data_IF_351752664220
#
_entry.id   IF_351752664220
#
_cell.length_a   1.000
_cell.length_b   1.000
_cell.length_c   1.000
_cell.angle_alpha   90.00
_cell.angle_beta   90.00
_cell.angle_gamma   90.00
#
_symmetry.space_group_name_H-M   'P 1'
#
loop_
_entity.id
_entity.type
_entity.pdbx_description
1 polymer ?
#
# COMPACT_ATOMS: atom_id res chain seq x y z
N UNK A 1 19.01 -6.93 2.98
CA UNK A 1 19.96 -7.97 3.64
C UNK A 1 20.82 -8.04 2.27
N UNK A 2 22.01 -7.26 2.13
CA UNK A 2 22.87 -6.93 1.07
C UNK A 2 24.29 -6.93 1.87
N UNK A 3 24.86 -6.59 3.01
CA UNK A 3 26.04 -6.22 3.47
C UNK A 3 26.28 -7.58 4.16
N UNK A 4 26.06 -8.51 4.57
CA UNK A 4 26.17 -10.02 5.28
C UNK A 4 26.99 -10.95 3.67
N UNK A 5 26.01 -10.73 3.07
CA UNK A 5 26.29 -11.49 1.71
C UNK A 5 27.24 -11.12 1.12
N UNK A 6 27.65 -9.69 1.14
CA UNK A 6 29.21 -8.98 0.45
C UNK A 6 30.14 -9.71 1.53
N UNK A 7 29.86 -9.17 2.85
CA UNK A 7 30.87 -10.40 3.95
C UNK A 7 31.09 -11.49 3.55
N UNK A 8 29.62 -12.26 3.51
CA UNK A 8 30.17 -13.49 3.53
C UNK A 8 31.01 -14.40 1.89
N UNK A 9 30.67 -13.45 0.80
CA UNK A 9 31.25 -14.03 -0.04
C UNK A 9 32.91 -13.35 -0.23
N UNK A 10 32.92 -12.02 0.29
CA UNK A 10 34.61 -12.09 0.72
C UNK A 10 35.37 -12.78 1.55
N UNK A 11 34.70 -13.19 2.93
CA UNK A 11 35.49 -14.17 3.25
C UNK A 11 35.56 -15.27 2.73
N UNK A 12 34.79 -16.11 2.08
CA UNK A 12 34.58 -17.11 0.91
C UNK A 12 35.57 -17.21 0.10
N UNK A 13 35.72 -15.92 -0.71
CA UNK A 13 36.79 -15.75 -1.61
C UNK A 13 37.84 -15.58 -0.86
N UNK A 14 38.25 -15.06 0.03
CA UNK A 14 39.71 -14.78 1.02
C UNK A 14 40.13 -16.43 1.90
N UNK A 15 39.03 -16.71 2.06
CA UNK A 15 39.21 -18.72 2.59
C UNK A 15 39.58 -19.59 1.41
N UNK A 16 39.43 -19.32 0.17
CA UNK A 16 39.70 -20.40 -0.71
C UNK A 16 41.06 -19.64 -0.88
N UNK A 17 41.36 -18.42 -0.86
CA UNK A 17 42.97 -17.73 -1.64
C UNK A 17 43.60 -17.89 -0.18
N UNK A 18 42.99 -17.95 1.00
CA UNK A 18 44.04 -18.03 2.09
C UNK A 18 44.67 -20.18 1.99
N UNK A 19 43.83 -20.67 1.69
CA UNK A 19 44.05 -22.14 1.97
C UNK A 19 45.32 -22.11 0.46
N UNK A 20 44.82 -21.65 -0.78
CA UNK A 20 45.74 -21.55 -1.99
C UNK A 20 47.54 -21.17 -1.94
N UNK A 21 47.29 -19.98 -0.72
CA UNK A 21 48.97 -19.81 -0.46
C UNK A 21 49.35 -20.00 0.85
N UNK A 22 49.17 -21.16 1.08
CA UNK A 22 49.69 -22.29 2.02
C UNK A 22 51.07 -22.19 1.65
N UNK A 23 51.13 -22.37 0.38
CA UNK A 23 52.58 -22.45 -0.06
C UNK A 23 53.64 -21.85 -0.78
N UNK A 24 52.75 -20.76 -0.68
CA UNK A 24 53.35 -19.25 -1.24
C UNK A 24 54.16 -18.67 -0.50
N UNK A 25 54.95 -17.81 -0.58
CA UNK A 25 55.91 -16.83 0.35
C UNK A 25 55.38 -15.69 0.64
N UNK A 26 54.34 -15.37 0.47
CA UNK A 26 53.23 -14.64 0.91
C UNK A 26 52.06 -14.85 1.24
N UNK A 27 52.24 -16.26 2.24
CA UNK A 27 50.90 -16.98 2.86
C UNK A 27 50.05 -16.10 3.81
N UNK A 28 50.68 -14.78 4.65
CA UNK A 28 50.37 -14.15 5.31
C UNK A 28 49.04 -13.30 5.06
N UNK A 29 49.41 -13.00 3.66
CA UNK A 29 48.05 -11.28 2.87
C UNK A 29 47.13 -11.91 2.76
N UNK A 30 46.48 -13.12 2.38
CA UNK A 30 45.49 -13.03 2.47
C UNK A 30 44.62 -13.34 3.98
N UNK A 31 45.14 -14.37 4.78
CA UNK A 31 44.58 -14.19 6.46
C UNK A 31 44.76 -12.63 6.82
N UNK A 32 45.53 -11.73 6.81
CA UNK A 32 45.53 -10.54 6.83
C UNK A 32 44.17 -9.39 6.58
N UNK A 33 44.03 -10.02 4.80
CA UNK A 33 42.87 -9.78 4.44
C UNK A 33 41.68 -9.90 5.15
N UNK A 34 41.48 -11.43 5.63
CA UNK A 34 40.60 -11.85 6.21
C UNK A 34 40.43 -11.56 7.09
N UNK A 35 41.33 -11.52 8.28
CA UNK A 35 41.74 -10.67 9.73
C UNK A 35 41.16 -9.38 9.48
N UNK A 36 41.32 -8.22 8.58
CA UNK A 36 41.01 -6.80 7.78
C UNK A 36 39.64 -7.23 7.98
N UNK A 37 39.17 -8.05 7.21
CA UNK A 37 37.28 -7.83 6.65
C UNK A 37 36.04 -8.21 7.93
N UNK A 38 37.28 -9.38 8.81
CA UNK A 38 36.36 -9.70 10.06
C UNK A 38 36.20 -8.50 10.89
N UNK A 39 37.38 -7.70 11.29
CA UNK A 39 37.46 -6.43 11.95
C UNK A 39 36.40 -4.94 11.64
N UNK A 40 36.83 -5.21 10.36
CA UNK A 40 35.85 -4.04 9.71
C UNK A 40 34.17 -4.49 9.74
N UNK A 41 33.69 -6.20 9.28
CA UNK A 41 32.28 -6.73 9.31
C UNK A 41 31.98 -5.64 10.96
N UNK A 42 32.81 -6.15 12.13
CA UNK A 42 32.44 -6.26 13.85
C UNK A 42 32.71 -4.53 14.10
N UNK A 43 33.38 -3.55 13.46
CA UNK A 43 33.16 -2.28 14.17
C UNK A 43 32.30 -1.46 12.81
N UNK A 44 31.88 -1.61 11.71
CA UNK A 44 30.74 -1.24 10.92
C UNK A 44 29.44 -1.93 10.91
N UNK A 45 29.08 -2.68 12.52
CA UNK A 45 27.99 -3.02 12.86
C UNK A 45 26.79 -2.02 12.13
N UNK A 46 25.36 -3.17 11.55
CA UNK A 46 24.62 -2.42 10.37
C UNK A 46 23.84 -1.12 11.29
N UNK A 47 23.15 0.20 10.90
CA UNK A 47 22.49 1.10 11.23
C UNK A 47 21.66 1.01 10.13
N UNK A 48 20.38 0.24 10.79
CA UNK A 48 19.40 0.00 9.85
C UNK A 48 19.69 -0.78 7.78
N UNK A 49 18.84 -0.75 7.34
CA UNK A 49 18.92 -1.30 5.60
C UNK A 49 18.93 -0.13 5.25
N UNK A 50 18.74 1.08 5.50
CA UNK A 50 18.60 2.73 5.25
C UNK A 50 19.18 3.34 6.21
N UNK A 51 20.26 3.42 6.52
CA UNK A 51 20.25 4.77 7.55
C UNK A 51 21.01 5.84 7.11
N UNK A 52 20.58 6.46 5.72
CA UNK A 52 20.42 7.99 4.90
C UNK A 52 18.97 7.92 5.08
N UNK A 53 18.28 7.62 5.22
CA UNK A 53 16.94 7.92 4.82
C UNK A 53 16.54 8.41 6.62
N UNK A 54 16.74 8.75 7.16
CA UNK A 54 16.71 9.52 8.50
C UNK A 54 17.11 10.81 9.02
N UNK A 55 16.46 11.89 7.91
CA UNK A 55 16.84 13.51 7.67
C UNK A 55 16.63 14.19 8.99
N UNK A 56 15.90 13.35 10.37
CA UNK A 56 15.19 13.54 11.80
C UNK A 56 13.96 14.61 11.19
N UNK A 57 13.88 14.53 10.18
CA UNK A 57 12.17 15.56 9.85
C UNK A 57 10.73 14.59 9.79
N UNK A 58 11.65 13.28 9.73
CA UNK A 58 10.12 11.87 9.25
C UNK A 58 10.01 11.06 10.35
N UNK A 59 9.73 11.71 11.45
CA UNK A 59 9.46 10.69 12.56
C UNK A 59 10.39 9.44 13.42
N UNK A 60 10.19 8.96 14.07
CA UNK A 60 11.10 7.97 14.56
C UNK A 60 11.15 6.14 13.83
N UNK A 61 11.86 5.98 13.58
CA UNK A 61 11.82 4.66 12.63
C UNK A 61 11.30 3.53 13.65
N UNK A 62 10.53 2.90 14.16
CA UNK A 62 10.13 1.64 15.24
C UNK A 62 9.75 0.16 14.25
N UNK A 63 10.14 0.40 12.77
CA UNK A 63 10.56 -1.10 12.81
C UNK A 63 10.90 -0.68 10.82
N UNK A 64 11.92 -1.48 10.20
CA UNK A 64 12.12 -2.02 9.39
C UNK A 64 12.48 -3.30 8.71
N UNK A 65 12.04 -3.66 7.41
CA UNK A 65 12.90 -4.95 6.90
C UNK A 65 12.34 -4.65 5.76
N UNK A 66 13.20 -5.83 4.58
CA UNK A 66 12.80 -5.86 3.18
C UNK A 66 12.46 -7.59 3.10
N UNK A 67 11.27 -7.46 2.33
CA UNK A 67 10.16 -8.92 2.03
C UNK A 67 10.82 -8.50 0.10
N UNK A 68 10.65 -9.76 -0.35
CA UNK A 68 10.96 -10.12 -1.78
C UNK A 68 10.49 -8.86 -2.77
N UNK A 69 9.44 -8.47 -2.54
CA UNK A 69 8.78 -7.60 -3.08
C UNK A 69 9.04 -6.02 -2.58
N UNK A 70 9.13 -5.87 -1.66
CA UNK A 70 9.49 -4.37 -1.08
C UNK A 70 10.40 -4.22 -0.04
N UNK A 71 11.20 -2.78 0.20
CA UNK A 71 11.51 -2.48 1.89
C UNK A 71 10.35 -1.61 1.99
N UNK A 72 10.49 -2.22 3.65
CA UNK A 72 9.35 -1.60 4.85
C UNK A 72 9.52 -0.99 5.51
N UNK A 73 9.03 -0.11 6.08
CA UNK A 73 9.47 0.90 7.20
C UNK A 73 8.37 1.08 7.58
N UNK A 74 8.24 1.57 9.01
CA UNK A 74 6.96 1.93 10.36
C UNK A 74 7.64 3.27 10.95
N UNK A 75 7.19 4.08 10.55
CA UNK A 75 7.73 5.67 11.79
C UNK A 75 6.63 5.98 12.11
N UNK A 76 7.01 6.67 13.40
CA UNK A 76 6.23 6.89 14.12
C UNK A 76 6.00 8.48 14.23
N UNK A 77 5.35 9.54 14.78
CA UNK A 77 5.39 10.34 14.80
C UNK A 77 3.95 11.25 16.05
N UNK A 78 4.13 11.14 17.33
CA UNK A 78 3.32 11.22 18.15
C UNK A 78 2.88 10.41 18.19
N UNK A 79 1.95 10.21 18.04
CA UNK A 79 0.54 9.09 18.53
C UNK A 79 0.47 7.89 17.06
N UNK A 80 0.78 9.15 15.98
CA UNK A 80 0.36 8.67 14.13
C UNK A 80 1.18 7.39 13.52
N UNK A 81 1.25 6.63 13.30
CA UNK A 81 2.08 5.34 12.51
C UNK A 81 1.77 5.71 10.72
N UNK A 82 2.93 5.64 10.02
CA UNK A 82 2.93 5.80 9.12
C UNK A 82 4.26 4.91 7.91
N UNK A 83 3.37 4.07 7.11
CA UNK A 83 4.09 2.33 6.52
C UNK A 83 4.12 3.59 5.27
N UNK A 84 6.17 3.32 5.17
CA UNK A 84 6.49 3.88 3.76
C UNK A 84 7.63 2.61 3.37
N UNK A 85 7.30 3.01 2.08
CA UNK A 85 7.77 1.20 0.98
C UNK A 85 9.09 2.02 0.09
N UNK A 86 9.70 1.33 -0.30
CA UNK A 86 10.81 1.30 -0.87
C UNK A 86 11.30 2.55 -1.09
N UNK A 87 10.93 3.66 -1.87
CA UNK A 87 11.35 5.01 -2.06
C UNK A 87 11.48 5.90 -0.76
N UNK A 88 10.97 5.76 0.22
CA UNK A 88 10.45 6.58 1.40
C UNK A 88 9.76 7.83 1.44
N UNK A 89 9.20 8.14 -0.11
CA UNK A 89 9.16 9.88 -0.18
C UNK A 89 7.39 8.84 -0.21
N UNK A 90 6.70 8.42 -0.51
CA UNK A 90 5.31 8.00 -0.66
C UNK A 90 4.95 7.29 0.68
N UNK A 91 4.25 8.23 1.89
CA UNK A 91 3.39 7.30 2.89
C UNK A 91 2.12 6.56 1.83
N UNK A 92 2.36 5.04 2.42
CA UNK A 92 1.34 3.96 1.98
C UNK A 92 0.33 3.21 2.73
N UNK A 93 0.40 3.78 4.17
CA UNK A 93 -1.05 3.54 5.11
C UNK A 93 -0.35 4.67 5.91
N UNK A 94 -1.60 4.91 7.05
CA UNK A 94 -1.53 5.83 8.11
C UNK A 94 -2.37 5.32 9.16
N UNK A 95 -1.99 5.26 10.17
CA UNK A 95 -2.77 4.51 11.40
C UNK A 95 -2.93 6.20 12.09
N UNK A 96 -3.97 6.39 12.59
CA UNK A 96 -4.11 7.60 13.66
C UNK A 96 -5.28 7.01 14.80
N UNK A 97 -4.27 6.75 16.07
CA UNK A 97 -5.53 6.04 16.72
C UNK A 97 -6.21 7.23 18.08
N UNK A 98 -6.13 8.08 17.42
CA UNK A 98 -6.61 9.42 18.38
C UNK A 98 -7.95 10.25 17.19
N UNK A 99 -8.01 9.69 16.05
CA UNK A 99 -8.46 10.12 14.62
C UNK A 99 -9.27 9.35 14.10
N UNK A 100 -10.95 9.63 13.49
CA UNK A 100 -11.83 8.74 13.05
C UNK A 100 -11.42 8.45 11.69
N UNK A 101 -10.48 9.46 11.08
CA UNK A 101 -10.14 9.90 9.68
C UNK A 101 -8.59 9.54 9.26
N UNK A 102 -8.06 8.87 8.14
CA UNK A 102 -6.93 9.19 8.01
C UNK A 102 -6.25 10.75 7.65
N UNK A 103 -6.75 11.37 7.53
CA UNK A 103 -6.82 12.72 7.30
C UNK A 103 -5.25 12.58 5.93
N UNK A 104 -5.43 12.18 4.61
CA UNK A 104 -5.32 11.08 3.90
C UNK A 104 -5.83 11.23 2.66
N UNK A 105 -5.20 10.79 1.82
CA UNK A 105 -6.12 10.33 0.17
C UNK A 105 -7.10 8.81 0.68
N UNK A 106 -6.71 8.35 1.84
CA UNK A 106 -7.74 7.29 1.83
C UNK A 106 -9.12 7.61 2.17
N UNK A 107 -9.21 8.77 2.72
CA UNK A 107 -10.45 9.09 3.62
C UNK A 107 -11.81 9.21 1.85
N UNK A 108 -11.09 9.57 1.02
CA UNK A 108 -11.72 9.67 -0.31
C UNK A 108 -12.46 8.44 -0.62
N UNK A 109 -11.79 7.24 -0.41
CA UNK A 109 -12.43 6.09 -0.61
C UNK A 109 -13.52 6.13 -0.06
N UNK A 110 -13.88 6.60 1.73
CA UNK A 110 -15.48 6.78 2.12
C UNK A 110 -16.53 7.10 1.00
N UNK A 111 -16.02 8.20 -0.04
CA UNK A 111 -17.22 8.65 -0.41
C UNK A 111 -18.15 7.75 -1.74
N UNK A 112 -16.78 6.26 -1.96
CA UNK A 112 -17.70 5.71 -3.39
C UNK A 112 -19.36 5.46 -2.89
N UNK A 113 -19.37 4.72 -1.70
CA UNK A 113 -20.84 4.41 -1.35
C UNK A 113 -22.13 4.99 -1.56
N UNK A 114 -21.72 6.15 -2.02
CA UNK A 114 -22.45 7.51 -2.29
C UNK A 114 -22.56 7.66 -3.90
N UNK A 115 -22.02 7.17 -4.88
CA UNK A 115 -22.01 7.09 -6.07
C UNK A 115 -22.75 5.73 -6.88
N UNK A 116 -23.51 4.70 -5.80
CA UNK A 116 -24.01 3.60 -6.34
C UNK A 116 -25.61 4.13 -6.49
N UNK A 117 -25.81 3.56 -7.92
CA UNK A 117 -27.36 3.99 -8.25
C UNK A 117 -28.54 3.09 -7.47
N UNK A 118 -28.56 3.42 -6.32
CA UNK A 118 -29.59 2.75 -5.54
C UNK A 118 -30.77 3.73 -5.47
N UNK A 119 -32.12 2.86 -5.52
CA UNK A 119 -33.81 3.10 -5.46
C UNK A 119 -33.81 4.90 -4.80
N UNK A 120 -34.04 6.07 -5.77
CA UNK A 120 -34.52 7.13 -5.49
C UNK A 120 -33.69 8.24 -6.21
N UNK A 121 -32.24 7.96 -6.72
CA UNK A 121 -31.84 8.74 -7.44
C UNK A 121 -32.10 8.62 -8.79
N UNK A 122 -32.40 9.82 -9.14
CA UNK A 122 -32.99 9.64 -10.58
C UNK A 122 -31.74 9.65 -11.76
N UNK A 123 -31.77 8.87 -12.60
CA UNK A 123 -30.63 8.36 -13.30
C UNK A 123 -29.33 9.96 -13.81
N UNK A 124 -28.27 9.82 -12.91
CA UNK A 124 -27.65 10.01 -13.31
C UNK A 124 -26.09 9.67 -13.94
N UNK A 125 -26.01 9.68 -15.86
CA UNK A 125 -25.58 8.91 -16.16
C UNK A 125 -24.69 8.25 -16.19
N UNK A 126 -24.58 6.95 -16.72
CA UNK A 126 -23.10 6.08 -16.66
C UNK A 126 -22.00 6.81 -17.24
N UNK A 127 -20.93 6.96 -16.24
CA UNK A 127 -19.82 8.05 -16.33
C UNK A 127 -19.05 7.85 -14.94
N UNK A 128 -17.47 7.81 -15.22
CA UNK A 128 -16.66 7.73 -14.21
C UNK A 128 -16.36 8.85 -13.65
N UNK A 129 -16.91 9.79 -12.29
CA UNK A 129 -16.71 10.62 -11.56
C UNK A 129 -15.66 11.32 -10.97
N UNK A 130 -14.90 12.05 -11.98
CA UNK A 130 -13.83 12.32 -10.98
C UNK A 130 -13.51 13.27 -9.35
N UNK A 131 -13.23 12.47 -8.53
CA UNK A 131 -12.92 13.38 -8.05
C UNK A 131 -11.59 14.03 -7.74
N UNK A 132 -11.59 15.27 -7.74
CA UNK A 132 -10.76 16.23 -7.45
C UNK A 132 -10.21 16.84 -6.35
N UNK A 133 -9.33 17.20 -6.03
CA UNK A 133 -9.17 17.70 -4.58
C UNK A 133 -7.85 18.54 -4.27
N UNK A 134 -7.54 19.14 -5.56
CA UNK A 134 -6.61 20.19 -4.94
C UNK A 134 -6.49 20.68 -3.51
N UNK A 135 -5.97 20.76 -2.39
CA UNK A 135 -5.91 21.47 -1.06
C UNK A 135 -5.42 22.83 -0.84
N UNK A 136 -6.57 23.46 -1.63
CA UNK A 136 -6.29 24.95 -1.39
C UNK A 136 -7.14 25.02 -0.19
N UNK A 137 -6.68 25.52 1.21
CA UNK A 137 -7.24 26.02 2.34
C UNK A 137 -7.88 27.54 2.13
N UNK A 138 -9.00 27.24 1.10
CA UNK A 138 -9.71 28.52 0.49
C UNK A 138 -11.20 28.26 0.95
N UNK A 139 -12.32 28.95 1.61
CA UNK A 139 -13.75 28.83 2.07
C UNK A 139 -13.90 28.81 0.56
N UNK A 140 -14.97 27.97 0.09
CA UNK A 140 -16.16 27.95 -0.96
C UNK A 140 -16.81 26.53 0.37
N UNK A 141 -18.10 27.22 0.32
CA UNK A 141 -18.71 26.05 1.16
C UNK A 141 -19.31 25.18 0.21
N UNK A 142 -19.26 23.59 -0.01
CA UNK A 142 -20.24 22.76 -0.81
C UNK A 142 -21.38 22.87 -0.16
N UNK A 143 -22.36 23.55 0.15
CA UNK A 143 -23.70 23.73 0.30
C UNK A 143 -24.69 22.46 -1.01
N UNK A 144 -24.47 21.51 -0.80
CA UNK A 144 -25.16 20.54 -1.05
C UNK A 144 -25.67 19.71 0.07
N UNK A 145 -27.34 20.22 -0.04
CA UNK A 145 -27.89 19.73 0.97
C UNK A 145 -27.82 17.99 1.27
N UNK A 146 -27.00 17.69 2.94
CA UNK A 146 -26.72 16.38 3.36
C UNK A 146 -28.22 15.82 3.40
N UNK A 147 -28.73 14.63 2.71
CA UNK A 147 -29.88 14.01 2.90
C UNK A 147 -29.77 13.35 4.35
N UNK A 148 -30.95 13.88 5.45
CA UNK A 148 -30.73 13.01 6.26
C UNK A 148 -31.31 11.71 6.19
N UNK A 149 -29.82 10.68 6.23
CA UNK A 149 -30.06 9.29 5.51
C UNK A 149 -30.17 8.81 7.43
N UNK A 150 -31.76 7.88 7.61
CA UNK A 150 -31.89 7.45 8.90
C UNK A 150 -30.68 6.43 8.50
N UNK A 151 -29.27 6.48 9.24
CA UNK A 151 -28.78 5.33 9.20
C UNK A 151 -28.55 4.16 9.94
N UNK A 152 -30.03 3.20 9.51
CA UNK A 152 -29.78 2.42 10.45
C UNK A 152 -29.27 0.48 9.69
N UNK A 153 -28.67 1.22 8.51
CA UNK A 153 -28.22 -0.10 7.77
C UNK A 153 -26.83 0.82 7.22
N UNK A 154 -25.76 0.04 6.91
CA UNK A 154 -24.88 0.06 5.61
C UNK A 154 -25.30 0.80 4.44
N UNK A 155 -24.73 1.63 3.55
CA UNK A 155 -25.24 1.72 2.13
C UNK A 155 -24.65 0.36 1.02
N UNK A 156 -23.53 -0.50 1.84
CA UNK A 156 -23.20 -1.77 0.96
C UNK A 156 -23.54 -2.60 1.86
N UNK A 157 -22.95 -3.33 1.29
CA UNK A 157 -23.00 -5.22 1.68
C UNK A 157 -21.62 -5.72 1.95
N UNK A 158 -20.53 -5.37 1.28
CA UNK A 158 -19.04 -5.78 0.95
C UNK A 158 -18.32 -4.81 0.43
N UNK A 159 -17.23 -4.80 0.31
CA UNK A 159 -16.03 -4.35 -0.45
C UNK A 159 -14.94 -5.13 -0.69
N UNK A 160 -14.15 -5.32 -1.81
CA UNK A 160 -13.27 -5.45 -2.07
C UNK A 160 -12.31 -4.45 -2.14
N UNK A 161 -11.02 -4.62 -1.58
CA UNK A 161 -9.91 -3.64 -1.97
C UNK A 161 -8.22 -4.10 -2.07
N UNK A 162 -8.16 -3.62 -3.29
CA UNK A 162 -7.10 -4.08 -4.11
C UNK A 162 -5.93 -3.42 -3.65
N UNK A 163 -4.75 -3.80 -3.32
CA UNK A 163 -3.76 -2.89 -2.30
C UNK A 163 -3.67 -2.34 -1.29
N UNK A 164 -4.20 -3.75 -0.29
CA UNK A 164 -4.78 -2.63 1.31
C UNK A 164 -3.53 -2.18 2.16
N UNK A 165 -2.15 -2.67 1.72
CA UNK A 165 -1.45 -1.90 2.56
C UNK A 165 -1.41 -2.71 4.05
N UNK A 166 -1.05 -1.66 4.97
CA UNK A 166 -1.27 -1.36 6.65
C UNK A 166 -3.19 -1.67 6.68
N UNK A 167 -3.43 -1.74 5.75
CA UNK A 167 -5.32 -1.53 6.26
C UNK A 167 -5.86 -0.22 6.70
N UNK A 168 -5.81 0.88 6.22
CA UNK A 168 -5.95 2.29 6.22
C UNK A 168 -7.58 2.14 6.13
N UNK A 169 -7.83 1.62 4.49
CA UNK A 169 -8.85 1.60 4.10
C UNK A 169 -9.97 0.79 4.94
N UNK A 170 -9.50 -0.11 4.91
CA UNK A 170 -10.68 -1.35 5.67
C UNK A 170 -11.01 -0.95 7.40
N UNK A 171 -10.15 -0.17 8.00
CA UNK A 171 -10.32 0.37 9.35
C UNK A 171 -11.07 1.73 8.84
N UNK A 172 -11.01 2.48 7.98
CA UNK A 172 -12.12 3.74 7.82
C UNK A 172 -13.47 2.86 7.63
N UNK A 173 -13.89 1.89 6.59
CA UNK A 173 -14.96 1.20 6.37
C UNK A 173 -15.84 0.79 7.34
N UNK A 174 -14.68 0.25 8.54
CA UNK A 174 -15.21 -0.16 9.79
C UNK A 174 -15.64 0.61 10.79
N UNK A 175 -14.92 1.68 11.02
CA UNK A 175 -15.23 2.85 11.66
C UNK A 175 -16.38 3.64 11.33
N UNK A 176 -17.12 3.85 9.92
CA UNK A 176 -17.59 4.61 9.15
C UNK A 176 -18.86 4.03 8.86
N UNK A 177 -18.65 2.54 7.85
CA UNK A 177 -19.97 1.77 8.01
C UNK A 177 -20.28 0.32 8.67
N UNK A 178 -19.17 0.45 10.18
CA UNK A 178 -19.50 -0.82 10.51
C UNK A 178 -19.06 -2.45 10.44
N UNK A 179 -19.69 -3.11 10.67
CA UNK A 179 -19.15 -4.73 10.26
C UNK A 179 -19.51 -4.89 8.89
N UNK A 180 -19.23 -4.11 7.97
CA UNK A 180 -19.67 -4.72 6.52
C UNK A 180 -18.21 -5.93 6.18
N UNK A 181 -18.52 -6.46 5.44
CA UNK A 181 -17.41 -7.92 4.90
C UNK A 181 -15.95 -6.89 4.31
N UNK A 182 -14.95 -6.92 4.08
CA UNK A 182 -13.89 -6.49 3.15
C UNK A 182 -12.98 -7.71 2.87
N UNK A 183 -12.82 -7.28 1.76
CA UNK A 183 -11.53 -8.22 1.45
C UNK A 183 -10.51 -7.55 1.02
N UNK A 184 -9.78 -7.56 1.79
CA UNK A 184 -7.85 -6.73 1.31
C UNK A 184 -7.16 -7.54 0.60
N UNK A 185 -7.06 -7.90 -0.51
CA UNK A 185 -5.84 -8.25 -1.72
C UNK A 185 -4.79 -7.33 -1.43
N UNK A 186 -3.94 -7.94 -0.71
CA UNK A 186 -2.04 -6.98 -0.82
C UNK A 186 -1.01 -8.21 -1.21
N UNK A 187 -0.66 -7.57 -2.19
CA UNK A 187 0.66 -8.69 -2.71
C UNK A 187 1.88 -9.18 -2.04
N UNK A 188 2.13 -8.13 -0.64
CA UNK A 188 3.17 -8.61 -0.17
C UNK A 188 2.66 -8.87 1.53
N UNK A 189 2.80 -10.24 1.76
CA UNK A 189 2.27 -10.88 2.81
C UNK A 189 2.68 -9.99 4.22
N UNK A 190 4.40 -9.77 4.19
CA UNK A 190 4.92 -9.08 5.14
C UNK A 190 3.99 -7.95 5.75
N UNK A 191 3.67 -7.00 4.53
CA UNK A 191 2.99 -5.71 4.86
C UNK A 191 2.03 -6.13 5.54
N UNK A 192 0.77 -7.09 4.86
CA UNK A 192 0.12 -7.27 6.22
C UNK A 192 0.08 -8.02 7.36
N UNK A 193 1.45 -8.30 7.44
CA UNK A 193 2.46 -8.78 9.26
C UNK A 193 2.57 -7.32 9.52
N UNK A 194 3.02 -6.43 8.98
CA UNK A 194 3.36 -5.43 9.46
C UNK A 194 1.85 -4.32 10.02
N UNK A 195 0.54 -4.52 9.33
CA UNK A 195 -0.46 -4.04 9.33
C UNK A 195 -1.28 -4.52 10.60
N UNK A 196 -1.10 -5.61 10.80
CA UNK A 196 -1.79 -6.34 12.09
C UNK A 196 -0.58 -5.88 13.35
N UNK A 197 0.63 -5.55 13.30
CA UNK A 197 1.21 -5.50 14.39
C UNK A 197 1.59 -4.42 14.65
N UNK A 198 1.38 -3.10 13.85
CA UNK A 198 1.88 -1.73 13.90
C UNK A 198 0.48 -0.91 13.76
N UNK A 199 -0.24 -1.07 12.84
CA UNK A 199 -1.39 -0.18 12.30
C UNK A 199 -3.26 -1.18 13.06
N UNK A 200 -2.59 -2.11 13.78
CA UNK A 200 -4.00 -2.65 14.23
C UNK A 200 -4.77 -3.66 13.33
N UNK A 201 -4.47 -3.71 12.37
CA UNK A 201 -5.71 -4.08 11.06
C UNK A 201 -6.19 -5.77 11.56
N UNK A 202 -7.01 -5.96 12.58
CA UNK A 202 -7.15 -7.30 13.31
C UNK A 202 -8.77 -6.84 13.63
N UNK A 203 -9.22 -6.40 12.17
CA UNK A 203 -11.12 -5.87 12.59
C UNK A 203 -11.71 -7.19 12.21
N UNK A 204 -12.87 -7.72 12.54
CA UNK A 204 -13.33 -9.59 12.54
C UNK A 204 -14.25 -9.45 11.35
N UNK A 205 -14.14 -7.96 10.72
CA UNK A 205 -14.80 -8.04 9.29
C UNK A 205 -14.05 -8.10 8.07
N UNK A 206 -12.72 -7.93 8.67
CA UNK A 206 -11.22 -7.48 7.35
C UNK A 206 -10.75 -8.87 6.92
N UNK A 207 -10.80 -9.58 6.02
CA UNK A 207 -10.27 -10.58 5.73
C UNK A 207 -9.11 -10.40 5.01
N UNK A 208 -7.98 -10.65 4.87
CA UNK A 208 -6.66 -10.06 4.02
C UNK A 208 -6.07 -11.27 3.39
N UNK A 209 -5.79 -11.17 1.87
CA UNK A 209 -5.39 -12.02 1.33
C UNK A 209 -3.81 -11.60 0.81
N UNK A 210 -2.73 -12.43 1.02
CA UNK A 210 -1.92 -12.27 0.36
C UNK A 210 -2.06 -12.45 -1.21
N UNK A 211 -1.70 -11.65 -2.24
CA UNK A 211 -2.00 -12.36 -3.26
C UNK A 211 -1.87 -10.70 -4.61
N UNK A 212 -1.25 -11.57 -5.64
CA UNK A 212 -1.85 -10.12 -6.70
C UNK A 212 -3.19 -10.05 -7.19
N UNK A 213 -3.40 -8.85 -7.00
CA UNK A 213 -5.05 -8.40 -7.19
C UNK A 213 -6.16 -8.78 -8.21
N UNK A 214 -5.26 -8.79 -9.24
CA UNK A 214 -5.92 -9.10 -10.67
C UNK A 214 -6.02 -10.57 -10.80
N UNK A 215 -4.51 -11.28 -10.38
CA UNK A 215 -4.82 -12.52 -10.40
C UNK A 215 -5.65 -13.36 -9.60
N UNK A 216 -5.80 -12.95 -8.07
CA UNK A 216 -6.83 -13.05 -7.34
C UNK A 216 -8.36 -13.08 -7.62
N UNK A 217 -8.46 -11.70 -8.08
CA UNK A 217 -10.33 -11.22 -8.40
C UNK A 217 -10.06 -12.33 -9.78
N UNK A 218 -9.65 -12.74 -10.93
CA UNK A 218 -9.71 -13.69 -12.12
C UNK A 218 -9.89 -15.37 -11.47
N UNK A 219 -9.36 -15.52 -10.13
CA UNK A 219 -9.98 -17.04 -9.61
C UNK A 219 -11.12 -16.88 -8.79
N UNK A 220 -12.09 -15.80 -8.58
CA UNK A 220 -13.42 -15.56 -8.07
C UNK A 220 -14.39 -16.45 -8.89
N UNK A 221 -15.41 -17.17 -8.29
CA UNK A 221 -16.66 -17.49 -9.11
C UNK A 221 -17.60 -16.13 -9.98
N UNK A 222 -17.82 -16.17 -11.17
CA UNK A 222 -18.59 -15.62 -11.26
C UNK A 222 -20.23 -14.84 -11.12
N UNK A 223 -20.36 -15.81 -9.75
CA UNK A 223 -21.51 -15.08 -8.50
C UNK A 223 -20.49 -14.41 -7.34
N UNK A 224 -19.45 -14.33 -7.51
CA UNK A 224 -18.73 -13.27 -6.51
C UNK A 224 -18.48 -11.95 -6.71
N UNK A 225 -19.71 -11.23 -6.25
CA UNK A 225 -19.64 -9.71 -6.77
C UNK A 225 -19.74 -9.12 -5.74
N UNK A 226 -19.19 -7.68 -5.81
CA UNK A 226 -18.48 -6.48 -4.55
C UNK A 226 -19.40 -5.62 -4.81
N UNK A 227 -20.00 -4.61 -4.25
CA UNK A 227 -20.70 -3.04 -3.81
C UNK A 227 -20.27 -2.43 -4.35
N UNK A 228 -18.91 -2.49 -3.61
CA UNK A 228 -17.27 -1.84 -3.88
C UNK A 228 -16.15 -2.32 -4.22
N UNK A 229 -15.68 -2.05 -5.35
CA UNK A 229 -13.80 -2.19 -5.17
C UNK A 229 -13.32 -1.19 -5.29
N UNK A 230 -12.37 -1.08 -4.48
CA UNK A 230 -11.21 -0.21 -4.18
C UNK A 230 -10.10 -1.05 -4.79
N UNK A 231 -9.24 0.28 -5.55
CA UNK A 231 -8.26 0.10 -6.34
C UNK A 231 -7.12 0.89 -5.81
N UNK A 232 -5.87 0.31 -4.78
CA UNK A 232 -5.08 1.16 -4.48
C UNK A 232 -3.60 0.49 -4.10
N UNK A 233 -3.13 -0.13 -5.39
CA UNK A 233 -1.98 -0.73 -5.26
C UNK A 233 -0.74 -0.02 -5.95
N UNK A 234 -0.50 1.59 -5.53
CA UNK A 234 0.16 2.30 -6.03
C UNK A 234 1.88 1.71 -5.47
N UNK A 235 2.76 1.69 -6.47
CA UNK A 235 3.84 1.81 -6.12
C UNK A 235 4.55 3.04 -6.75
N UNK A 236 5.08 4.30 -6.22
CA UNK A 236 5.73 4.95 -6.60
C UNK A 236 6.29 4.90 -7.53
N UNK A 237 6.71 5.50 -8.92
CA UNK A 237 5.63 6.58 -9.10
C UNK A 237 4.82 6.13 -10.19
N UNK A 238 4.57 4.70 -9.89
CA UNK A 238 3.15 4.05 -10.88
C UNK A 238 2.14 2.92 -10.18
N UNK A 239 1.25 3.04 -10.67
CA UNK A 239 0.28 1.97 -10.77
C UNK A 239 1.06 0.54 -11.57
N UNK A 240 0.60 -0.41 -11.10
CA UNK A 240 1.55 -1.58 -11.79
C UNK A 240 0.37 -1.93 -13.49
N UNK A 241 0.87 -1.97 -14.56
CA UNK A 241 0.20 -2.09 -15.53
C UNK A 241 -0.65 -2.64 -15.81
N UNK A 242 -0.39 -3.51 -15.05
CA UNK A 242 -1.48 -4.86 -15.33
C UNK A 242 -2.70 -4.43 -14.32
N UNK A 243 -3.17 -3.61 -14.20
CA UNK A 243 -4.29 -3.01 -13.09
C UNK A 243 -4.76 -1.59 -13.97
N UNK A 244 -4.30 -1.24 -14.77
CA UNK A 244 -4.39 -0.18 -15.82
C UNK A 244 -4.95 -0.55 -17.10
N UNK A 245 -5.32 -1.99 -17.47
CA UNK A 245 -6.01 -2.43 -18.76
C UNK A 245 -7.41 -2.28 -18.73
N UNK A 246 -7.89 -2.33 -20.15
CA UNK A 246 -9.36 -2.74 -20.35
C UNK A 246 -9.91 -3.91 -20.06
N UNK A 247 -8.84 -4.90 -20.14
CA UNK A 247 -9.05 -6.32 -19.55
C UNK A 247 -9.48 -6.05 -17.87
N UNK A 248 -8.58 -5.27 -17.42
CA UNK A 248 -9.01 -5.54 -16.28
C UNK A 248 -9.62 -5.14 -15.46
N UNK A 249 -10.12 -3.71 -16.11
CA UNK A 249 -11.72 -3.09 -15.90
C UNK A 249 -12.66 -3.88 -16.51
N UNK A 250 -12.72 -5.02 -17.41
CA UNK A 250 -13.97 -6.01 -17.58
C UNK A 250 -14.02 -6.76 -16.83
N UNK A 251 -12.50 -7.39 -16.16
CA UNK A 251 -12.93 -8.36 -15.00
C UNK A 251 -13.22 -7.39 -14.02
N UNK A 252 -12.99 -6.23 -13.18
CA UNK A 252 -13.31 -5.15 -12.23
C UNK A 252 -15.16 -5.39 -12.42
N UNK A 253 -15.16 -4.98 -13.78
CA UNK A 253 -16.95 -5.20 -13.93
C UNK A 253 -17.77 -6.16 -13.74
N UNK A 254 -17.18 -7.07 -14.35
CA UNK A 254 -17.82 -8.59 -14.32
C UNK A 254 -18.01 -9.04 -13.12
N UNK A 255 -17.18 -8.79 -11.99
CA UNK A 255 -17.64 -8.62 -10.24
C UNK A 255 -17.95 -7.77 -9.36
N UNK A 256 -18.57 -6.91 -10.41
CA UNK A 256 -19.48 -5.39 -9.73
C UNK A 256 -20.87 -5.96 -9.49
N UNK A 257 -21.36 -5.76 -8.27
CA UNK A 257 -22.91 -5.47 -8.04
C UNK A 257 -23.45 -4.77 -9.47
N UNK A 258 -24.90 -4.87 -9.39
CA UNK A 258 -25.67 -4.29 -10.65
C UNK A 258 -25.41 -2.77 -10.54
N UNK A 259 -25.81 -2.15 -9.29
CA UNK A 259 -25.21 -0.98 -9.01
C UNK A 259 -24.05 -0.84 -7.99
N UNK A 260 -23.19 -1.57 -8.30
CA UNK A 260 -21.58 -1.51 -7.56
C UNK A 260 -21.35 -0.55 -8.35
N UNK A 261 -20.13 -0.17 -7.66
CA UNK A 261 -18.93 0.76 -7.81
C UNK A 261 -17.67 0.65 -8.03
N UNK A 262 -16.68 0.89 -8.83
CA UNK A 262 -15.60 0.90 -8.47
C UNK A 262 -14.85 2.21 -8.49
N UNK A 263 -13.74 2.34 -7.65
CA UNK A 263 -13.31 3.67 -6.60
C UNK A 263 -11.42 3.47 -7.08
N UNK A 264 -10.88 4.17 -7.54
CA UNK A 264 -9.21 3.69 -8.12
C UNK A 264 -8.68 5.48 -7.88
N UNK A 265 -7.54 4.48 -6.38
CA UNK A 265 -6.46 6.28 -6.43
C UNK A 265 -5.68 6.10 -7.66
N UNK A 266 -5.40 7.53 -8.16
CA UNK A 266 -4.45 7.48 -8.97
C UNK A 266 -4.36 9.49 -8.82
N UNK A 267 -2.69 9.25 -9.12
CA UNK A 267 -1.52 10.35 -8.73
C UNK A 267 -1.74 11.17 -9.96
N UNK A 268 -1.75 12.94 -10.04
CA UNK A 268 -1.60 13.43 -10.99
C UNK A 268 -0.50 14.75 -9.77
N UNK A 269 -0.32 15.25 -11.12
CA UNK A 269 -0.02 16.67 -10.41
C UNK A 269 -0.89 17.66 -10.65
N UNK A 270 -0.67 19.44 -9.86
CA UNK A 270 -1.67 20.32 -10.03
C UNK A 270 -2.35 20.77 -11.68
N UNK A 271 -1.30 20.17 -12.47
CA UNK A 271 -1.35 20.60 -14.14
C UNK A 271 -1.81 19.70 -14.91
N UNK A 272 -1.10 18.48 -14.66
CA UNK A 272 -1.36 17.19 -15.44
C UNK A 272 -2.23 16.55 -15.18
N UNK A 273 -3.46 16.21 -16.08
CA UNK A 273 -4.16 15.39 -15.65
C UNK A 273 -4.07 13.95 -16.62
N UNK A 274 -3.51 13.94 -17.41
CA UNK A 274 -2.99 12.66 -18.70
C UNK A 274 -2.86 11.59 -18.06
N UNK A 275 -2.89 10.93 -17.03
CA UNK A 275 -2.67 9.95 -16.57
C UNK A 275 -4.21 9.80 -15.99
N UNK A 276 -4.95 10.46 -15.02
CA UNK A 276 -6.55 10.48 -15.23
C UNK A 276 -7.33 10.47 -16.30
N UNK A 277 -7.08 10.68 -17.26
CA UNK A 277 -7.65 11.15 -18.59
C UNK A 277 -7.62 9.20 -19.08
N UNK A 278 -6.24 9.28 -19.40
CA UNK A 278 -6.08 7.76 -20.02
C UNK A 278 -6.17 6.47 -18.77
N UNK A 279 -6.51 6.69 -17.68
CA UNK A 279 -6.99 5.41 -17.38
C UNK A 279 -8.88 5.84 -17.11
N UNK A 280 -9.55 6.94 -17.29
CA UNK A 280 -10.65 6.70 -17.35
C UNK A 280 -11.59 6.55 -18.77
N UNK A 281 -10.21 6.58 -19.56
CA UNK A 281 -10.88 6.14 -21.20
C UNK A 281 -10.46 4.67 -21.38
N UNK A 282 -9.70 4.45 -20.40
CA UNK A 282 -9.48 2.73 -20.40
C UNK A 282 -10.64 1.96 -19.55
N UNK A 283 -11.55 2.85 -18.69
CA UNK A 283 -12.38 2.39 -17.71
C UNK A 283 -13.89 2.12 -18.49
N UNK A 284 -13.87 3.42 -20.23
CA UNK A 284 -15.17 3.37 -20.70
C UNK A 284 -15.44 2.37 -21.51
#
# INVERSE_FOLDING_TARGET
GTRWTFYLLALLLLGVLSVGALRQPHRWAPLGALVLVLVLAFFTQPQGVRAAWDDGRTGTLIYEDESAVNYIAVREWGSERHLKLNDGIGIHSVYHPDALLSQGIWDYFLLAPLFRDGEGRGARGEGAAIVDCQLLIANEECAGQSPNLPISQSPISNLLLIGAAAGTVPGLYTEIYGSVPITGVELDPQILAVGREYFGATWPNYTQVAADGRRWLAQQSDDATFDVIAVDAYRPPYIPFHLTTVEFFELVRDHLAEDGVVAVNVGRTDTNYALVDAMTATMA
#
